data_IF_775290240882
#
_entry.id   IF_775290240882
#
_cell.length_a   1.000
_cell.length_b   1.000
_cell.length_c   1.000
_cell.angle_alpha   90.00
_cell.angle_beta   90.00
_cell.angle_gamma   90.00
#
_symmetry.space_group_name_H-M   'P 1'
#
loop_
_entity.id
_entity.type
_entity.pdbx_description
1 polymer ?
#
# COMPACT_ATOMS: atom_id res chain seq x y z
N UNK A 1 -10.46 18.24 4.63
CA UNK A 1 -10.22 16.59 4.66
C UNK A 1 -9.46 16.42 3.47
N UNK A 2 -10.67 16.66 2.31
CA UNK A 2 -10.07 16.35 0.87
C UNK A 2 -9.21 17.19 0.58
N UNK A 3 -8.92 18.56 1.03
CA UNK A 3 -7.50 19.39 0.66
C UNK A 3 -6.20 18.50 1.29
N UNK A 4 -5.85 17.88 2.47
CA UNK A 4 -5.58 16.65 2.92
C UNK A 4 -5.04 16.34 2.30
N UNK A 5 -5.61 15.38 1.55
CA UNK A 5 -5.67 13.92 0.20
C UNK A 5 -5.08 14.38 -0.64
N UNK A 6 -5.48 15.58 -1.35
CA UNK A 6 -4.97 16.03 -2.51
C UNK A 6 -3.57 16.24 -2.26
N UNK A 7 -3.08 16.70 -1.35
CA UNK A 7 -1.93 17.71 -0.36
C UNK A 7 -0.47 16.48 -0.48
N UNK A 8 -1.37 14.85 -0.22
CA UNK A 8 -0.74 14.19 0.16
C UNK A 8 -0.44 13.25 -1.08
N UNK A 9 -1.31 13.29 -2.13
CA UNK A 9 -1.36 12.41 -3.65
C UNK A 9 0.19 13.35 -4.50
N UNK A 10 -0.03 14.84 -4.22
CA UNK A 10 1.09 15.75 -4.89
C UNK A 10 2.67 15.53 -4.38
N UNK A 11 2.57 14.94 -3.36
CA UNK A 11 3.99 14.50 -2.33
C UNK A 11 4.59 13.48 -3.25
N UNK A 12 3.92 12.30 -3.76
CA UNK A 12 4.20 11.48 -3.83
C UNK A 12 4.70 11.24 -5.51
N UNK A 13 3.29 12.40 -6.29
CA UNK A 13 3.27 12.58 -7.92
C UNK A 13 4.91 13.55 -8.62
N UNK A 14 4.77 14.61 -7.73
CA UNK A 14 5.92 15.60 -7.67
C UNK A 14 7.50 15.58 -7.33
N UNK A 15 7.76 15.04 -6.62
CA UNK A 15 9.17 14.06 -5.62
C UNK A 15 10.13 12.68 -6.71
N UNK A 16 10.46 13.20 -7.34
CA UNK A 16 11.63 12.18 -7.49
C UNK A 16 13.10 11.64 -6.95
N UNK A 17 13.15 12.56 -5.87
CA UNK A 17 14.67 11.78 -4.70
C UNK A 17 13.84 11.61 -3.45
N UNK A 18 14.46 10.58 -3.23
CA UNK A 18 14.12 10.19 -1.73
C UNK A 18 14.13 12.12 -0.58
N UNK A 19 15.22 12.43 -0.34
CA UNK A 19 15.43 13.71 0.23
C UNK A 19 14.21 14.46 0.10
N UNK A 20 13.93 14.94 -0.91
CA UNK A 20 13.06 16.21 -1.40
C UNK A 20 11.59 15.56 -0.85
N UNK A 21 11.30 14.06 -1.48
CA UNK A 21 10.03 13.63 -1.35
C UNK A 21 9.68 13.52 0.18
N UNK A 22 10.58 13.05 1.36
CA UNK A 22 10.38 13.16 3.06
C UNK A 22 10.83 14.49 3.36
N UNK A 23 11.22 15.42 2.49
CA UNK A 23 10.76 17.26 3.26
C UNK A 23 9.62 17.03 3.27
N UNK A 24 9.02 17.18 2.01
CA UNK A 24 7.30 17.11 1.52
C UNK A 24 6.47 16.07 2.37
N UNK A 25 6.94 14.81 2.74
CA UNK A 25 6.03 14.33 3.59
C UNK A 25 6.11 14.70 4.66
N UNK A 26 7.17 15.38 5.48
CA UNK A 26 6.86 15.36 6.80
C UNK A 26 6.42 16.98 7.45
N UNK A 27 6.12 17.49 6.35
CA UNK A 27 6.05 18.97 6.05
C UNK A 27 4.28 18.37 5.97
N UNK A 28 3.82 17.72 5.22
CA UNK A 28 2.46 17.05 4.97
C UNK A 28 1.85 16.04 6.47
N UNK A 29 3.07 15.79 7.25
CA UNK A 29 3.11 15.28 8.43
C UNK A 29 2.35 16.01 9.48
N UNK A 30 2.92 16.75 9.67
CA UNK A 30 3.09 18.32 10.96
C UNK A 30 1.16 18.62 10.40
N UNK A 31 0.54 19.03 9.57
CA UNK A 31 -0.63 19.32 9.18
C UNK A 31 -1.43 18.00 9.28
N UNK A 32 -0.95 16.81 9.18
CA UNK A 32 -2.00 15.72 9.06
C UNK A 32 -2.55 15.01 10.80
N UNK A 33 -1.44 15.53 11.04
CA UNK A 33 -0.96 14.91 12.93
C UNK A 33 -2.60 15.24 13.68
N UNK A 34 -2.86 16.55 13.61
CA UNK A 34 -3.97 17.34 14.01
C UNK A 34 -5.24 16.25 13.98
N UNK A 35 -5.19 15.20 12.75
CA UNK A 35 -6.35 14.97 11.97
C UNK A 35 -6.28 13.21 11.98
N UNK A 36 -5.17 13.04 12.03
CA UNK A 36 -5.17 11.42 11.86
C UNK A 36 -3.95 10.96 12.71
N UNK A 37 -3.79 10.83 13.78
CA UNK A 37 -2.65 10.89 14.56
C UNK A 37 -1.89 9.58 15.19
N UNK A 38 -2.51 8.84 14.67
CA UNK A 38 -2.44 7.13 14.24
C UNK A 38 -1.92 6.72 13.04
N UNK A 39 -2.44 7.43 12.03
CA UNK A 39 -1.76 7.16 10.68
C UNK A 39 -0.84 7.73 10.46
N UNK A 40 -0.55 8.70 11.15
CA UNK A 40 0.63 9.55 11.37
C UNK A 40 2.15 8.52 11.99
N UNK A 41 1.73 8.17 12.88
CA UNK A 41 2.48 7.63 13.85
C UNK A 41 3.06 6.36 12.97
N UNK A 42 2.16 4.94 11.94
CA UNK A 42 2.41 4.44 11.37
C UNK A 42 3.38 4.68 9.98
N UNK A 43 3.33 5.77 9.62
CA UNK A 43 3.55 6.70 8.67
C UNK A 43 5.34 7.02 8.97
N UNK A 44 5.59 7.93 10.07
CA UNK A 44 6.83 7.31 11.02
C UNK A 44 7.64 6.64 11.24
N UNK A 45 6.79 5.10 11.35
CA UNK A 45 7.59 3.94 12.05
C UNK A 45 8.18 3.76 10.75
N UNK A 46 7.34 3.81 9.35
CA UNK A 46 7.82 3.46 7.72
C UNK A 46 8.11 4.27 7.15
N UNK A 47 9.10 4.96 7.62
CA UNK A 47 9.62 6.06 7.23
C UNK A 47 10.49 5.91 5.79
N UNK A 48 11.62 4.73 6.26
CA UNK A 48 12.89 4.61 5.46
C UNK A 48 12.05 3.55 4.02
N UNK A 49 11.52 3.14 4.50
CA UNK A 49 10.72 1.94 3.34
C UNK A 49 9.98 2.93 2.45
N UNK A 50 9.31 4.30 3.13
CA UNK A 50 8.24 4.96 2.41
C UNK A 50 9.00 5.80 1.59
N UNK A 51 10.07 6.08 2.25
CA UNK A 51 11.12 7.02 1.28
C UNK A 51 11.97 6.57 0.05
N UNK A 52 12.07 5.03 0.10
CA UNK A 52 12.42 4.38 -0.75
C UNK A 52 11.79 4.41 -1.95
N UNK A 53 10.52 4.65 -1.63
CA UNK A 53 9.48 4.64 -3.08
C UNK A 53 10.05 5.46 -4.07
N UNK A 54 10.65 6.83 -3.27
CA UNK A 54 10.71 8.06 -4.43
C UNK A 54 11.93 7.29 -5.57
N UNK A 55 12.81 6.63 -5.00
CA UNK A 55 14.04 6.39 -5.50
C UNK A 55 13.57 4.82 -6.61
N UNK A 56 12.30 4.07 -6.23
CA UNK A 56 12.72 2.91 -7.03
C UNK A 56 11.32 3.00 -7.83
N UNK A 57 9.92 4.20 -7.69
CA UNK A 57 8.98 4.30 -7.65
C UNK A 57 8.16 3.42 -7.93
N UNK A 58 8.12 1.54 -7.19
CA UNK A 58 7.90 0.56 -6.73
C UNK A 58 5.91 0.91 -7.17
N UNK A 59 5.75 0.10 -8.34
CA UNK A 59 4.04 0.17 -8.47
C UNK A 59 3.45 -0.75 -7.57
N UNK A 60 2.38 -0.59 -6.76
CA UNK A 60 1.20 -1.34 -6.72
C UNK A 60 0.51 -2.59 -7.03
N UNK A 61 0.84 -2.26 -8.58
CA UNK A 61 0.42 -3.43 -9.72
C UNK A 61 -0.27 -4.54 -9.24
N UNK A 62 1.38 -4.80 -9.08
CA UNK A 62 1.82 -6.84 -9.21
C UNK A 62 0.73 -7.30 -7.67
N UNK A 63 0.86 -6.33 -6.55
CA UNK A 63 0.56 -6.50 -5.32
C UNK A 63 -1.38 -6.77 -5.19
N UNK A 64 -1.48 -5.86 -6.04
CA UNK A 64 -3.58 -5.45 -6.13
C UNK A 64 -3.57 -6.53 -7.27
N UNK A 65 -2.99 -6.80 -8.16
CA UNK A 65 -3.35 -7.98 -8.94
C UNK A 65 -3.16 -9.22 -8.07
N UNK A 66 -2.55 -9.80 -6.90
CA UNK A 66 -2.51 -10.95 -5.95
C UNK A 66 -3.45 -10.45 -5.25
N UNK A 67 -3.91 -9.66 -4.85
CA UNK A 67 -4.64 -9.35 -3.53
C UNK A 67 -6.25 -9.66 -4.52
N UNK A 68 -6.29 -9.29 -5.62
CA UNK A 68 -8.06 -9.51 -6.41
C UNK A 68 -8.01 -10.46 -6.79
N UNK A 69 -7.01 -11.30 -6.79
CA UNK A 69 -7.32 -13.21 -6.97
C UNK A 69 -7.72 -13.44 -6.24
N UNK A 70 -6.70 -13.42 -5.06
CA UNK A 70 -6.64 -14.19 -3.64
C UNK A 70 -8.49 -13.32 -3.30
N UNK A 71 -8.94 -12.63 -3.05
CA UNK A 71 -10.56 -11.71 -3.37
C UNK A 71 -11.40 -12.53 -4.33
N UNK A 72 -10.83 -13.19 -4.93
CA UNK A 72 -12.03 -13.77 -6.09
C UNK A 72 -12.05 -14.96 -5.89
N UNK A 73 -10.64 -16.12 -5.50
CA UNK A 73 -10.79 -17.10 -5.10
C UNK A 73 -11.83 -17.29 -3.50
N UNK A 74 -11.64 -16.34 -2.77
CA UNK A 74 -12.65 -16.27 -1.31
C UNK A 74 -13.77 -16.35 -1.95
N UNK A 75 -13.94 -15.04 -2.44
CA UNK A 75 -15.77 -15.28 -3.01
C UNK A 75 -16.22 -16.40 -3.84
N UNK A 76 -15.48 -17.35 -5.05
CA UNK A 76 -16.01 -18.41 -5.31
C UNK A 76 -16.14 -19.56 -4.35
N UNK A 77 -15.24 -19.52 -3.19
CA UNK A 77 -15.15 -20.66 -2.43
C UNK A 77 -16.46 -20.41 -1.55
N UNK A 78 -17.07 -19.40 -1.01
CA UNK A 78 -18.43 -18.90 -0.41
C UNK A 78 -17.72 -18.86 1.31
N UNK A 79 -16.73 -18.74 1.37
CA UNK A 79 -15.95 -18.80 2.94
C UNK A 79 -15.36 -20.51 2.78
N UNK A 80 -14.01 -20.36 2.79
CA UNK A 80 -13.38 -20.91 3.71
C UNK A 80 -12.86 -20.97 5.27
N UNK A 81 -13.96 -22.68 5.45
CA UNK A 81 -13.45 -23.25 6.87
C UNK A 81 -12.33 -23.46 7.12
N UNK A 82 -11.21 -24.26 6.71
CA UNK A 82 -10.03 -24.00 6.65
C UNK A 82 -9.10 -23.41 6.17
N UNK A 83 -8.33 -22.57 6.49
CA UNK A 83 -6.91 -21.90 5.80
C UNK A 83 -6.16 -22.97 4.90
N UNK A 84 -6.03 -24.06 5.16
CA UNK A 84 -5.09 -24.75 4.31
C UNK A 84 -5.82 -25.50 2.92
N UNK A 85 -7.19 -25.04 2.78
CA UNK A 85 -7.90 -25.60 1.58
C UNK A 85 -7.89 -24.19 1.14
N UNK A 86 -7.85 -22.64 1.71
CA UNK A 86 -7.76 -21.64 0.57
C UNK A 86 -6.43 -21.58 0.15
N UNK A 87 -5.32 -22.01 1.19
CA UNK A 87 -3.96 -22.01 0.36
C UNK A 87 -3.73 -22.82 -0.77
N UNK A 88 -4.22 -24.32 -0.88
CA UNK A 88 -4.15 -24.87 -1.41
C UNK A 88 -4.56 -24.71 -2.54
N UNK A 89 -6.01 -24.36 -2.75
CA UNK A 89 -6.82 -23.52 -4.07
C UNK A 89 -5.47 -22.46 -4.68
N UNK A 90 -5.12 -21.70 -4.09
CA UNK A 90 -4.41 -20.01 -4.24
C UNK A 90 -3.14 -20.35 -5.30
N UNK A 91 -2.40 -21.96 -4.51
CA UNK A 91 -0.90 -22.30 -4.84
C UNK A 91 -1.43 -22.96 -6.37
N UNK A 92 -2.45 -24.07 -6.54
CA UNK A 92 -3.04 -24.63 -7.59
C UNK A 92 -3.48 -23.34 -8.47
N UNK A 93 -3.71 -22.21 -8.64
CA UNK A 93 -4.55 -21.44 -9.35
C UNK A 93 -3.05 -20.38 -9.98
N UNK A 94 -2.06 -20.57 -9.30
CA UNK A 94 -1.16 -19.66 -10.01
C UNK A 94 0.17 -20.83 -10.51
N UNK A 95 0.10 -22.23 -10.50
CA UNK A 95 1.06 -23.16 -10.87
C UNK A 95 0.36 -23.62 -11.87
N UNK A 96 -1.36 -23.23 -12.26
CA UNK A 96 -1.92 -23.86 -13.78
C UNK A 96 -2.55 -22.41 -14.41
N UNK A 97 -1.73 -21.52 -14.36
CA UNK A 97 -2.25 -19.85 -15.25
C UNK A 97 -0.69 -19.45 -15.92
N UNK A 98 0.38 -20.79 -15.89
CA UNK A 98 1.05 -20.61 -16.74
C UNK A 98 1.08 -20.75 -18.38
#
# INVERSE_FOLDING_TARGET
MHKLKEEFREVFEKNTEGNEGLFALSDWLKKAMAYFPKSCQTMRRWIDEITAYFDNRTTQGTVEGINNKLKVIKRRGYGFRNFKNFSLRCLLNWHFAS
#
